data_IF_115236942815
#
_entry.id   IF_115236942815
#
_cell.length_a   1.000
_cell.length_b   1.000
_cell.length_c   1.000
_cell.angle_alpha   90.00
_cell.angle_beta   90.00
_cell.angle_gamma   90.00
#
_symmetry.space_group_name_H-M   'P 1'
#
loop_
_entity.id
_entity.type
_entity.pdbx_description
1 polymer ?
#
# COMPACT_ATOMS: atom_id res chain seq x y z
N UNK A 1 34.47 41.74 -48.18
CA UNK A 1 33.24 40.92 -47.33
C UNK A 1 33.82 39.87 -47.05
N UNK A 2 33.91 39.38 -45.72
CA UNK A 2 34.30 38.53 -44.31
C UNK A 2 32.94 38.29 -43.59
N UNK A 3 32.35 37.53 -44.12
CA UNK A 3 31.19 36.81 -42.92
C UNK A 3 31.53 36.79 -41.22
N UNK A 4 30.95 37.32 -40.77
CA UNK A 4 31.35 36.37 -38.88
C UNK A 4 30.79 35.13 -38.80
N UNK A 5 31.55 34.67 -38.41
CA UNK A 5 31.28 32.90 -37.83
C UNK A 5 30.54 32.99 -36.89
N UNK A 6 29.60 32.27 -36.66
CA UNK A 6 28.09 32.61 -35.16
C UNK A 6 29.21 31.33 -34.59
N UNK A 7 29.71 31.54 -33.23
CA UNK A 7 29.58 30.65 -32.14
C UNK A 7 28.23 30.12 -31.39
N UNK A 8 28.26 28.61 -32.47
CA UNK A 8 27.37 28.26 -31.51
C UNK A 8 27.71 27.93 -29.47
N UNK A 9 27.40 28.63 -29.34
CA UNK A 9 26.67 27.92 -27.72
C UNK A 9 26.07 26.88 -27.45
N UNK A 10 26.99 25.72 -28.27
CA UNK A 10 26.50 24.30 -27.46
C UNK A 10 25.98 24.56 -26.32
N UNK A 11 24.73 24.77 -25.18
CA UNK A 11 24.56 24.25 -24.30
C UNK A 11 25.16 23.24 -23.89
N UNK A 12 25.73 22.47 -22.93
CA UNK A 12 25.81 21.28 -22.61
C UNK A 12 24.87 20.66 -21.90
N UNK A 13 23.61 20.26 -22.42
CA UNK A 13 22.45 19.70 -21.83
C UNK A 13 23.21 18.82 -20.36
N UNK A 14 23.40 19.66 -19.10
CA UNK A 14 23.74 18.79 -18.22
C UNK A 14 23.36 17.21 -17.75
N UNK A 15 24.10 15.87 -18.70
CA UNK A 15 23.65 15.00 -18.34
C UNK A 15 22.99 14.39 -17.06
N UNK A 16 21.81 14.47 -17.03
CA UNK A 16 21.06 13.82 -15.79
C UNK A 16 21.59 12.31 -15.15
N UNK A 17 22.32 12.70 -14.09
CA UNK A 17 22.79 11.45 -13.60
C UNK A 17 21.80 10.59 -13.19
N UNK A 18 21.96 9.20 -13.45
CA UNK A 18 21.37 7.91 -13.27
C UNK A 18 20.83 8.00 -11.73
N UNK A 19 19.25 7.99 -12.04
CA UNK A 19 18.95 8.03 -10.76
C UNK A 19 18.77 6.44 -10.25
N UNK A 20 19.29 6.57 -9.19
CA UNK A 20 19.65 5.29 -7.93
C UNK A 20 18.48 4.68 -7.44
N UNK A 21 18.46 3.54 -7.86
CA UNK A 21 17.14 2.86 -7.44
C UNK A 21 15.78 3.11 -7.60
N UNK A 22 15.91 3.30 -9.34
CA UNK A 22 15.06 4.24 -9.69
C UNK A 22 13.63 3.41 -10.13
N UNK A 23 13.98 2.00 -10.37
CA UNK A 23 13.15 0.31 -10.38
C UNK A 23 11.97 0.94 -9.22
N UNK A 24 12.82 0.96 -7.57
CA UNK A 24 12.12 0.58 -6.64
C UNK A 24 10.95 1.98 -6.17
N UNK A 25 11.68 3.13 -6.81
CA UNK A 25 10.84 4.61 -6.50
C UNK A 25 9.43 4.52 -7.82
N UNK A 26 10.08 3.85 -8.85
CA UNK A 26 8.76 3.96 -9.74
C UNK A 26 7.92 2.69 -9.32
N UNK A 27 7.94 1.46 -8.53
CA UNK A 27 7.18 0.55 -7.96
C UNK A 27 6.32 1.39 -6.72
N UNK A 28 7.08 2.01 -5.57
CA UNK A 28 6.59 2.60 -5.17
C UNK A 28 5.29 3.90 -5.19
N UNK A 29 5.48 4.43 -6.46
CA UNK A 29 4.43 5.41 -6.99
C UNK A 29 3.50 4.56 -7.78
N UNK A 30 3.69 3.76 -8.87
CA UNK A 30 3.21 2.39 -9.69
C UNK A 30 1.75 2.32 -8.50
N UNK A 31 2.56 1.13 -7.36
CA UNK A 31 1.75 0.50 -6.48
C UNK A 31 1.02 0.97 -5.02
N UNK A 32 1.71 2.64 -4.86
CA UNK A 32 0.48 3.22 -3.67
C UNK A 32 -0.87 3.36 -3.86
N UNK A 33 -0.98 2.66 -2.76
CA UNK A 33 -2.86 2.72 -2.32
C UNK A 33 -3.34 1.50 -3.13
N UNK A 34 -2.58 0.54 -3.61
CA UNK A 34 -2.92 -0.73 -4.41
C UNK A 34 -2.57 -1.92 -3.80
N UNK A 35 -3.84 -2.49 -3.70
CA UNK A 35 -3.16 -3.75 -2.41
C UNK A 35 -2.47 -4.81 -3.00
N UNK A 36 -2.45 -5.52 -4.28
CA UNK A 36 -2.07 -6.18 -5.01
C UNK A 36 -0.58 -5.56 -4.69
N UNK A 37 -0.04 -4.40 -5.27
CA UNK A 37 1.63 -4.40 -5.31
C UNK A 37 1.81 -4.28 -3.93
N UNK A 38 1.26 -3.63 -3.37
CA UNK A 38 1.80 -3.19 -1.79
C UNK A 38 1.52 -4.27 -1.11
N UNK A 39 0.86 -5.37 -1.29
CA UNK A 39 1.64 -6.95 -0.74
C UNK A 39 2.52 -7.45 -1.33
N UNK A 40 3.08 -7.27 -2.78
CA UNK A 40 4.53 -7.71 -3.07
C UNK A 40 5.47 -7.07 -2.84
N UNK A 41 5.52 -5.57 -2.54
CA UNK A 41 6.05 -4.67 -2.37
C UNK A 41 6.26 -4.57 -0.51
N UNK A 42 5.86 -5.31 0.17
CA UNK A 42 5.32 -5.30 1.97
C UNK A 42 5.85 -4.73 2.57
N UNK A 43 7.84 -4.64 2.30
CA UNK A 43 8.55 -3.59 3.37
C UNK A 43 8.19 -1.51 3.06
N UNK A 44 7.63 -1.31 2.38
CA UNK A 44 7.50 -0.12 1.90
C UNK A 44 8.21 0.45 2.50
N UNK A 45 9.01 1.40 1.70
CA UNK A 45 10.26 2.66 2.05
C UNK A 45 10.08 4.39 1.65
N UNK A 46 9.34 4.47 1.55
CA UNK A 46 8.24 5.78 1.01
C UNK A 46 7.12 6.28 2.18
N UNK A 47 6.87 7.42 1.93
CA UNK A 47 6.11 7.88 2.77
C UNK A 47 5.47 9.32 1.64
N UNK A 48 4.19 9.47 1.74
CA UNK A 48 3.32 10.38 0.61
C UNK A 48 2.07 11.29 1.87
N UNK A 49 2.40 12.51 1.18
CA UNK A 49 1.32 13.15 1.79
C UNK A 49 -0.18 12.78 1.19
N UNK A 50 -1.38 12.29 1.58
CA UNK A 50 -2.62 11.71 1.33
C UNK A 50 -3.79 12.67 1.71
N UNK A 51 -4.68 12.78 0.73
CA UNK A 51 -5.76 13.81 1.29
C UNK A 51 -7.35 12.28 1.04
N UNK A 52 -7.91 12.47 2.24
CA UNK A 52 -9.35 11.37 1.96
C UNK A 52 -10.19 12.83 1.41
N UNK A 53 -11.08 12.60 0.40
CA UNK A 53 -11.76 13.94 0.55
C UNK A 53 -13.20 13.80 1.54
N UNK A 54 -13.81 15.06 1.42
CA UNK A 54 -15.02 15.27 2.01
C UNK A 54 -16.09 13.96 1.99
N UNK A 55 -16.67 14.01 2.73
CA UNK A 55 -18.02 13.16 2.44
C UNK A 55 -18.01 11.40 2.45
N UNK A 56 -16.40 11.02 2.07
CA UNK A 56 -16.05 9.92 2.16
C UNK A 56 -16.46 9.15 3.17
N UNK A 57 -16.77 8.04 2.57
CA UNK A 57 -17.61 7.03 4.11
C UNK A 57 -16.45 6.10 4.62
N UNK A 58 -16.41 5.98 5.38
CA UNK A 58 -15.14 5.27 6.64
C UNK A 58 -16.40 4.27 7.80
N UNK A 59 -15.52 2.97 7.52
CA UNK A 59 -16.27 2.33 9.05
C UNK A 59 -15.48 2.08 9.94
N UNK A 60 -15.74 1.81 11.15
CA UNK A 60 -15.42 1.34 12.18
C UNK A 60 -15.64 0.07 13.15
N UNK A 61 -15.00 -1.24 13.55
CA UNK A 61 -15.62 -2.15 14.54
C UNK A 61 -15.16 -2.24 15.97
N UNK A 62 -16.45 -1.87 16.77
CA UNK A 62 -16.21 -2.08 18.20
C UNK A 62 -16.53 -2.83 19.20
N UNK A 63 -16.34 -3.35 20.02
CA UNK A 63 -17.33 -4.01 21.49
C UNK A 63 -18.10 -2.56 21.84
N UNK A 64 -17.88 -1.60 21.85
CA UNK A 64 -19.39 -0.44 22.16
C UNK A 64 -19.80 0.33 21.27
N UNK A 65 -21.28 0.91 21.34
CA UNK A 65 -22.11 0.80 20.40
C UNK A 65 -21.43 3.11 20.60
N UNK A 66 -20.52 3.18 21.10
CA UNK A 66 -20.38 4.65 22.24
C UNK A 66 -19.24 4.96 20.66
N UNK A 67 -19.29 6.71 20.29
CA UNK A 67 -19.02 7.17 19.15
C UNK A 67 -17.04 7.42 19.69
N UNK A 68 -16.39 7.61 18.27
CA UNK A 68 -14.51 7.52 18.69
C UNK A 68 -14.60 8.57 19.27
N UNK A 69 -13.89 8.44 19.97
CA UNK A 69 -12.62 10.01 20.15
C UNK A 69 -11.56 10.05 21.08
N UNK A 70 -10.93 11.40 20.41
CA UNK A 70 -9.47 11.33 20.46
C UNK A 70 -8.37 10.48 19.10
N UNK A 71 -8.82 9.45 19.61
CA UNK A 71 -8.37 7.83 18.26
C UNK A 71 -9.10 7.04 17.95
N UNK A 72 -8.86 7.02 17.04
CA UNK A 72 -9.64 6.00 15.76
C UNK A 72 -8.99 5.13 14.66
N UNK A 73 -9.44 3.80 14.22
CA UNK A 73 -9.41 3.46 13.27
C UNK A 73 -10.25 2.94 11.93
N UNK A 74 -10.30 3.77 11.26
CA UNK A 74 -11.14 3.50 10.34
C UNK A 74 -10.70 2.34 9.04
N UNK A 75 -11.22 1.67 8.39
CA UNK A 75 -11.41 1.11 7.20
C UNK A 75 -12.05 1.38 5.93
N UNK A 76 -11.74 1.68 4.88
CA UNK A 76 -12.19 1.85 3.62
C UNK A 76 -13.27 0.80 3.16
N UNK A 77 -13.31 -0.51 3.83
CA UNK A 77 -14.22 -1.49 3.33
C UNK A 77 -15.04 -1.77 4.79
N UNK A 78 -16.72 -1.70 4.55
CA UNK A 78 -17.11 -2.51 5.73
C UNK A 78 -16.63 -4.20 6.70
N UNK A 79 -16.32 -4.80 5.26
CA UNK A 79 -15.74 -6.25 5.95
C UNK A 79 -14.94 -6.32 6.50
N UNK A 80 -13.59 -4.99 6.07
CA UNK A 80 -12.62 -5.15 6.73
C UNK A 80 -13.05 -4.93 8.50
N UNK A 81 -14.06 -3.40 8.64
CA UNK A 81 -14.30 -2.76 10.49
C UNK A 81 -14.91 -4.30 10.78
N UNK A 82 -15.91 -5.10 10.09
CA UNK A 82 -17.07 -6.12 10.52
C UNK A 82 -15.47 -7.07 11.23
N UNK A 83 -14.38 -7.12 11.03
CA UNK A 83 -13.77 -8.27 11.61
C UNK A 83 -13.49 -7.95 13.22
N UNK A 84 -13.48 -6.40 13.29
CA UNK A 84 -13.38 -5.66 14.87
C UNK A 84 -14.40 -5.51 15.47
N UNK A 85 -15.63 -5.30 14.44
CA UNK A 85 -17.00 -5.67 15.50
C UNK A 85 -17.55 -6.58 16.40
N UNK A 86 -16.93 -7.13 17.48
CA UNK A 86 -16.93 -7.95 17.77
C UNK A 86 -17.13 -8.07 19.69
N UNK A 87 -17.98 -8.51 20.41
CA UNK A 87 -18.20 -8.38 21.99
C UNK A 87 -16.95 -8.25 22.85
N UNK A 88 -17.13 -7.36 23.77
CA UNK A 88 -16.10 -7.48 24.51
C UNK A 88 -15.78 -8.58 25.15
N UNK A 89 -14.01 -9.19 25.09
CA UNK A 89 -13.58 -10.47 26.11
C UNK A 89 -13.58 -10.39 27.55
N UNK A 90 -14.26 -8.96 27.86
CA UNK A 90 -14.06 -8.96 29.22
C UNK A 90 -15.11 -10.10 29.73
N UNK A 91 -14.68 -11.63 30.26
CA UNK A 91 -15.08 -12.20 31.40
C UNK A 91 -15.80 -10.80 32.65
N UNK A 92 -16.85 -10.61 32.65
CA UNK A 92 -17.67 -10.23 34.26
C UNK A 92 -16.59 -10.78 35.33
N UNK A 93 -16.11 -10.94 36.36
CA UNK A 93 -16.24 -11.09 37.52
C UNK A 93 -17.67 -10.76 38.09
N UNK A 94 -17.87 -12.67 38.81
CA UNK A 94 -19.36 -12.53 38.99
C UNK A 94 -19.35 -11.97 40.32
N UNK A 95 -19.94 -10.52 40.60
CA UNK A 95 -19.89 -10.09 41.47
C UNK A 95 -21.11 -9.76 41.90
N UNK A 96 -21.55 -10.77 42.78
CA UNK A 96 -22.80 -10.54 43.42
C UNK A 96 -23.28 -9.20 43.98
N UNK A 97 -24.34 -8.69 43.70
CA UNK A 97 -25.08 -7.75 44.49
C UNK A 97 -24.84 -7.11 45.37
N UNK A 98 -24.88 -5.98 45.08
CA UNK A 98 -25.76 -4.72 46.15
C UNK A 98 -25.95 -3.51 45.81
N UNK A 99 -27.21 -2.99 46.02
CA UNK A 99 -28.37 -2.02 45.92
C UNK A 99 -27.75 -0.14 45.55
N UNK A 100 -28.54 0.10 45.03
CA UNK A 100 -28.71 1.74 44.70
C UNK A 100 -28.06 2.82 44.26
N UNK A 101 -28.80 3.08 42.86
CA UNK A 101 -28.67 4.87 42.81
C UNK A 101 -29.52 5.14 41.77
N UNK A 102 -30.64 5.64 41.92
CA UNK A 102 -31.41 5.99 40.93
C UNK A 102 -31.05 7.20 40.02
N UNK A 103 -30.80 7.60 38.86
CA UNK A 103 -30.54 8.69 37.85
C UNK A 103 -31.42 9.15 36.98
N UNK A 104 -32.02 9.63 36.69
CA UNK A 104 -33.01 9.64 35.15
C UNK A 104 -31.91 10.57 34.55
N UNK A 105 -31.92 10.07 33.07
CA UNK A 105 -31.73 10.36 32.11
C UNK A 105 -32.81 10.86 30.94
N UNK A 106 -32.66 12.28 30.39
CA UNK A 106 -33.34 12.78 29.59
C UNK A 106 -33.63 12.04 28.29
N UNK A 107 -34.69 12.00 27.57
CA UNK A 107 -35.15 11.39 26.54
C UNK A 107 -34.86 12.00 25.14
N UNK A 108 -33.86 11.23 24.21
CA UNK A 108 -33.57 12.48 23.35
C UNK A 108 -32.39 11.62 22.26
N UNK A 109 -32.75 10.03 21.72
CA UNK A 109 -31.85 9.64 20.68
C UNK A 109 -32.50 8.11 20.77
N UNK A 110 -33.01 7.52 19.77
CA UNK A 110 -32.98 6.05 20.05
C UNK A 110 -31.52 5.03 19.95
N UNK A 111 -31.03 5.05 20.78
CA UNK A 111 -30.00 4.21 21.17
C UNK A 111 -30.33 2.49 21.42
N UNK A 112 -30.33 1.81 20.32
CA UNK A 112 -30.56 0.37 20.50
C UNK A 112 -30.36 0.17 20.85
N UNK A 113 -30.32 -0.21 22.61
CA UNK A 113 -29.73 -0.77 23.36
C UNK A 113 -29.40 -2.71 22.70
N UNK A 114 -28.15 -2.34 23.03
CA UNK A 114 -27.44 -3.82 22.29
C UNK A 114 -27.31 -5.26 22.77
N UNK A 115 -27.79 -5.95 22.53
CA UNK A 115 -28.18 -7.05 23.25
C UNK A 115 -26.97 -7.51 23.72
N UNK A 116 -26.91 -7.89 25.24
CA UNK A 116 -25.58 -8.51 25.81
C UNK A 116 -24.92 -9.71 24.67
N UNK A 117 -23.62 -9.46 24.49
CA UNK A 117 -22.88 -10.11 23.10
C UNK A 117 -22.43 -9.99 22.05
N UNK A 118 -23.26 -8.39 22.06
CA UNK A 118 -22.84 -8.05 20.41
C UNK A 118 -21.53 -7.08 20.10
N UNK A 119 -20.89 -7.21 18.83
CA UNK A 119 -20.22 -6.15 18.75
C UNK A 119 -20.90 -5.32 17.55
N UNK A 120 -20.47 -3.79 17.74
CA UNK A 120 -21.27 -2.84 16.84
C UNK A 120 -20.33 -2.34 15.21
N UNK A 121 -20.77 -2.15 14.46
CA UNK A 121 -20.16 -1.45 13.11
C UNK A 121 -20.56 0.12 13.27
N UNK A 122 -19.55 0.79 13.49
CA UNK A 122 -20.04 2.15 12.75
C UNK A 122 -19.63 2.70 11.16
N UNK A 123 -20.37 3.24 10.48
CA UNK A 123 -20.47 4.25 9.57
C UNK A 123 -20.09 5.60 9.76
N UNK A 124 -19.08 6.16 9.24
CA UNK A 124 -18.77 7.89 9.35
C UNK A 124 -18.58 8.28 7.67
N UNK A 125 -18.98 9.33 7.65
CA UNK A 125 -18.09 10.03 6.72
C UNK A 125 -17.25 11.32 7.12
N UNK A 126 -16.53 11.96 6.17
CA UNK A 126 -15.44 12.72 6.57
C UNK A 126 -15.93 13.94 6.32
N UNK A 127 -15.73 15.17 7.42
CA UNK A 127 -16.38 16.20 7.92
C UNK A 127 -15.38 17.56 7.16
N UNK A 128 -14.57 16.71 6.65
CA UNK A 128 -13.48 18.02 5.87
C UNK A 128 -12.38 16.93 4.53
N UNK A 129 -11.95 17.24 4.02
CA UNK A 129 -10.85 16.58 2.93
C UNK A 129 -9.79 16.51 4.59
N UNK A 130 -9.95 15.41 4.60
CA UNK A 130 -8.57 14.90 6.14
C UNK A 130 -7.45 14.93 5.09
N UNK A 131 -6.34 15.32 5.90
CA UNK A 131 -4.95 15.38 5.65
C UNK A 131 -4.13 14.34 6.23
N UNK A 132 -3.59 13.46 5.13
CA UNK A 132 -2.82 12.72 6.59
C UNK A 132 -1.66 12.11 5.41
N UNK A 133 -0.60 11.22 6.68
CA UNK A 133 0.13 10.72 5.79
C UNK A 133 0.53 9.53 5.65
N UNK A 134 0.48 8.81 4.13
CA UNK A 134 0.34 7.32 3.92
C UNK A 134 1.82 6.86 3.74
N UNK A 135 2.02 5.64 4.72
CA UNK A 135 3.06 4.57 4.47
C UNK A 135 2.83 3.65 3.75
N UNK A 136 3.80 3.20 3.17
CA UNK A 136 4.50 2.52 1.69
C UNK A 136 4.25 1.02 2.30
N UNK A 137 3.58 -0.03 1.49
CA UNK A 137 3.62 -1.85 1.84
C UNK A 137 2.73 -2.03 2.69
N UNK A 138 2.82 -3.34 3.15
CA UNK A 138 2.20 -4.00 3.83
C UNK A 138 2.50 -2.78 5.53
N UNK A 139 2.59 -2.01 5.36
CA UNK A 139 3.16 -1.01 6.58
C UNK A 139 2.56 -1.33 8.22
N UNK A 140 0.81 -2.10 7.91
CA UNK A 140 0.46 -2.43 9.25
C UNK A 140 0.37 -4.04 9.74
N UNK A 141 1.59 -5.22 8.75
CA UNK A 141 1.70 -6.38 8.71
C UNK A 141 2.44 -6.26 10.08
N UNK A 142 1.93 -7.14 10.78
CA UNK A 142 2.92 -7.45 12.16
C UNK A 142 3.83 -8.79 11.69
N UNK A 143 4.82 -8.20 11.67
CA UNK A 143 5.62 -9.70 10.66
C UNK A 143 7.04 -9.25 10.91
N UNK A 144 8.33 -9.95 11.46
CA UNK A 144 9.67 -9.43 11.46
C UNK A 144 10.25 -9.32 9.69
N UNK A 145 9.82 -9.65 9.05
CA UNK A 145 10.18 -9.71 7.92
C UNK A 145 10.31 -8.12 6.90
N UNK A 146 10.18 -7.13 7.80
CA UNK A 146 10.43 -5.89 7.15
C UNK A 146 9.04 -5.18 7.23
N UNK A 147 7.82 -5.54 7.72
CA UNK A 147 6.48 -4.78 7.26
C UNK A 147 6.44 -3.60 8.19
N UNK A 148 6.94 -3.54 9.27
CA UNK A 148 7.00 -2.26 10.77
C UNK A 148 8.39 -1.63 9.85
N UNK A 149 9.51 -1.62 9.37
CA UNK A 149 10.77 -0.97 9.34
C UNK A 149 10.48 0.53 9.51
N UNK A 150 9.83 0.61 8.18
CA UNK A 150 9.37 2.26 7.89
C UNK A 150 9.02 3.03 9.03
N UNK A 151 7.68 2.40 9.33
CA UNK A 151 6.88 3.19 10.77
C UNK A 151 7.80 3.10 12.16
N UNK A 152 8.63 1.96 12.64
CA UNK A 152 8.93 1.88 13.87
C UNK A 152 10.66 2.67 13.77
N UNK A 153 11.28 2.38 12.68
CA UNK A 153 12.13 3.21 12.38
C UNK A 153 12.17 4.69 12.04
N UNK A 154 11.47 4.82 11.86
CA UNK A 154 11.67 6.28 10.76
C UNK A 154 10.29 7.41 11.87
N UNK A 155 9.16 7.20 11.61
CA UNK A 155 8.31 7.56 11.97
C UNK A 155 8.19 7.72 13.57
N UNK A 156 8.43 6.49 14.12
CA UNK A 156 8.47 6.28 15.60
C UNK A 156 9.91 6.83 16.37
N UNK A 157 10.87 6.99 15.46
CA UNK A 157 12.39 7.05 15.92
C UNK A 157 12.42 6.04 16.92
N UNK A 158 12.52 4.25 16.56
CA UNK A 158 12.89 3.51 17.55
C UNK A 158 12.31 3.47 19.03
N UNK A 159 11.25 4.67 18.89
CA UNK A 159 10.77 4.72 20.39
C UNK A 159 9.79 3.37 20.87
N UNK A 160 9.36 2.48 19.73
CA UNK A 160 8.18 1.96 19.58
C UNK A 160 8.79 0.43 19.35
N UNK A 161 8.73 -0.64 20.14
CA UNK A 161 9.10 -2.28 19.41
C UNK A 161 8.12 -3.18 20.20
N UNK A 162 7.76 -4.03 19.40
CA UNK A 162 7.32 -4.98 19.92
C UNK A 162 5.79 -5.19 18.47
N UNK A 163 4.94 -6.13 18.27
CA UNK A 163 4.02 -6.77 16.89
C UNK A 163 2.60 -5.71 17.24
N UNK A 164 1.61 -7.17 17.77
CA UNK A 164 0.25 -6.90 17.55
C UNK A 164 0.16 -5.99 18.99
N UNK A 165 0.34 -6.27 20.17
CA UNK A 165 0.38 -5.67 21.58
C UNK A 165 0.58 -4.17 21.66
N UNK A 166 1.40 -4.22 20.60
CA UNK A 166 1.65 -2.55 20.67
C UNK A 166 1.20 -1.30 19.44
N UNK A 167 0.24 -1.78 19.01
CA UNK A 167 -1.56 -1.06 17.86
C UNK A 167 -1.35 0.15 18.53
N UNK A 168 -2.21 0.01 19.98
CA UNK A 168 -2.91 0.98 20.52
C UNK A 168 -1.62 2.37 21.05
N UNK A 169 -0.50 1.87 21.20
CA UNK A 169 0.63 2.96 21.57
C UNK A 169 1.29 3.37 20.64
N UNK A 170 1.02 2.94 19.19
CA UNK A 170 1.29 3.46 18.08
C UNK A 170 0.31 4.38 17.37
N UNK A 171 -1.00 3.95 17.48
CA UNK A 171 -1.64 5.04 17.57
C UNK A 171 -2.03 6.06 17.95
N UNK A 172 -1.94 6.04 19.31
CA UNK A 172 -1.40 7.25 20.56
C UNK A 172 -0.04 8.46 19.71
N UNK A 173 0.33 7.37 19.54
CA UNK A 173 2.28 8.18 18.80
C UNK A 173 1.93 8.78 17.93
N UNK A 174 1.76 8.39 16.96
CA UNK A 174 1.00 8.86 15.58
C UNK A 174 0.28 10.08 15.75
N UNK A 175 -1.01 10.63 16.62
CA UNK A 175 -1.73 11.49 16.98
C UNK A 175 -0.48 12.67 17.72
N UNK A 176 0.22 11.90 18.71
CA UNK A 176 0.89 12.52 19.27
C UNK A 176 1.58 13.22 17.97
N UNK A 177 2.79 13.20 17.92
CA UNK A 177 3.26 13.24 16.46
C UNK A 177 2.81 14.10 15.06
N UNK A 178 1.39 14.01 15.33
CA UNK A 178 0.83 14.92 14.60
C UNK A 178 -0.07 16.14 15.49
N UNK A 179 0.17 16.52 16.60
CA UNK A 179 -0.24 17.12 17.10
C UNK A 179 1.14 18.04 17.65
N UNK A 180 2.32 17.58 18.12
CA UNK A 180 3.20 17.86 18.74
C UNK A 180 4.62 18.17 17.84
N UNK A 181 4.40 17.51 16.88
CA UNK A 181 5.73 17.88 15.89
C UNK A 181 5.50 18.50 14.63
N UNK A 182 3.96 18.26 14.51
CA UNK A 182 3.90 18.63 12.98
C UNK A 182 2.15 19.76 13.46
N UNK A 183 2.43 20.33 14.69
CA UNK A 183 1.45 21.31 14.80
C UNK A 183 0.34 20.97 14.09
N UNK A 184 0.01 19.89 14.49
CA UNK A 184 -1.93 19.54 13.80
C UNK A 184 -1.91 19.88 12.17
N UNK A 185 -0.98 19.76 11.41
CA UNK A 185 -0.61 19.41 10.33
C UNK A 185 -1.56 18.51 9.38
N UNK A 186 -1.61 17.68 9.75
CA UNK A 186 -2.18 16.40 9.58
C UNK A 186 -2.99 15.39 10.45
N UNK A 187 -4.12 14.80 10.18
CA UNK A 187 -5.18 14.27 10.73
C UNK A 187 -5.02 13.02 11.23
N UNK A 188 -4.14 12.11 10.96
CA UNK A 188 -3.40 10.52 11.04
C UNK A 188 -2.53 9.96 9.88
N UNK A 189 -2.65 9.33 9.87
CA UNK A 189 -2.04 7.90 8.73
C UNK A 189 -2.66 6.84 8.06
N UNK A 190 -2.36 6.51 7.05
CA UNK A 190 -2.94 5.36 6.30
C UNK A 190 -1.98 4.29 6.20
N UNK A 191 -2.19 3.18 6.51
CA UNK A 191 -1.45 1.82 5.98
C UNK A 191 -2.21 0.99 5.16
N UNK A 192 -1.17 -0.40 5.74
CA UNK A 192 -1.86 -1.75 5.09
C UNK A 192 -1.89 -2.89 5.81
N UNK A 193 -3.04 -3.66 5.82
CA UNK A 193 -2.51 -4.99 6.82
C UNK A 193 -3.04 -5.74 5.86
N UNK A 194 -4.30 -6.52 5.85
CA UNK A 194 -5.10 -7.25 4.97
C UNK A 194 -5.83 -6.16 3.76
N UNK A 195 -6.24 -5.16 4.63
CA UNK A 195 -6.45 -3.90 4.02
C UNK A 195 -6.14 -2.32 4.19
N UNK A 196 -6.21 -1.96 3.58
CA UNK A 196 -5.68 -0.02 3.77
C UNK A 196 -6.79 -0.11 5.19
N UNK A 197 -5.82 1.15 5.98
CA UNK A 197 -6.51 1.47 7.18
C UNK A 197 -6.31 2.54 7.61
N UNK A 198 -7.03 3.56 8.51
CA UNK A 198 -6.74 5.26 8.32
C UNK A 198 -6.32 4.97 10.35
N UNK A 199 -5.47 5.46 10.81
CA UNK A 199 -5.67 5.65 12.06
C UNK A 199 -5.69 7.34 12.19
N UNK A 200 -6.69 7.50 12.84
CA UNK A 200 -7.39 9.06 12.88
C UNK A 200 -7.20 9.31 14.07
N UNK A 201 -7.00 10.72 14.16
CA UNK A 201 -6.60 11.44 15.13
C UNK A 201 -8.00 12.16 15.43
N UNK A 202 -8.44 12.74 17.04
CA UNK A 202 -9.42 13.56 17.06
C UNK A 202 -10.70 13.48 15.70
N UNK A 203 -11.51 12.23 16.04
CA UNK A 203 -12.49 11.45 14.84
C UNK A 203 -13.67 12.33 15.22
N UNK A 204 -13.63 12.89 16.62
CA UNK A 204 -15.28 13.92 16.96
C UNK A 204 -15.09 15.27 15.93
N UNK A 205 -13.84 15.81 15.67
CA UNK A 205 -13.65 16.61 14.91
C UNK A 205 -13.43 16.37 13.55
N UNK A 206 -13.05 14.92 12.96
CA UNK A 206 -12.51 14.96 11.63
C UNK A 206 -14.31 14.26 10.56
N UNK A 207 -14.87 13.67 11.82
CA UNK A 207 -16.47 12.92 11.13
C UNK A 207 -17.39 12.96 11.07
N UNK A 208 -18.35 12.91 10.62
CA UNK A 208 -19.87 12.82 10.81
C UNK A 208 -20.51 11.23 11.32
N UNK A 209 -20.90 11.08 12.26
CA UNK A 209 -21.55 9.78 12.38
C UNK A 209 -22.49 9.40 11.52
N UNK A 210 -22.92 8.97 10.58
CA UNK A 210 -23.75 8.56 10.11
C UNK A 210 -24.88 7.10 10.38
N UNK A 211 -24.52 6.09 11.40
CA UNK A 211 -25.07 4.85 11.45
C UNK A 211 -24.18 4.20 12.49
N UNK A 212 -24.85 3.98 13.78
CA UNK A 212 -24.13 2.70 14.82
C UNK A 212 -25.19 1.44 14.30
N UNK A 213 -24.11 -0.06 14.13
CA UNK A 213 -25.49 -0.73 14.55
C UNK A 213 -24.79 -2.15 14.93
N UNK A 214 -25.82 -2.73 15.56
CA UNK A 214 -25.26 -4.06 16.84
C UNK A 214 -24.90 -4.89 15.69
N UNK A 215 -24.07 -5.75 15.50
CA UNK A 215 -23.35 -6.76 14.79
C UNK A 215 -23.64 -8.18 15.66
N UNK A 216 -24.78 -9.02 15.24
CA UNK A 216 -24.78 -10.36 16.23
C UNK A 216 -24.20 -10.97 15.48
N UNK A 217 -23.05 -11.60 16.60
CA UNK A 217 -22.37 -12.56 16.53
C UNK A 217 -23.07 -13.92 16.21
N UNK A 218 -22.45 -14.02 14.77
CA UNK A 218 -22.44 -15.53 14.29
C UNK A 218 -22.11 -16.35 15.06
N UNK A 219 -23.06 -17.07 15.84
CA UNK A 219 -23.14 -18.30 16.38
C UNK A 219 -23.01 -18.99 14.92
N UNK A 220 -21.36 -19.92 15.10
CA UNK A 220 -21.72 -20.88 14.12
C UNK A 220 -22.75 -21.72 14.05
N UNK A 221 -23.84 -21.93 13.61
CA UNK A 221 -25.18 -22.60 13.38
C UNK A 221 -24.63 -23.30 13.01
N UNK A 222 -24.13 -24.39 12.79
CA UNK A 222 -23.87 -25.92 12.92
C UNK A 222 -25.17 -26.50 13.91
N UNK A 223 -26.37 -26.76 13.04
CA UNK A 223 -27.19 -27.51 13.81
C UNK A 223 -26.90 -29.05 14.18
N UNK A 224 -26.03 -29.11 15.20
CA UNK A 224 -25.44 -30.79 15.85
C UNK A 224 -24.80 -30.28 16.86
N UNK A 225 -25.11 -29.91 18.17
CA UNK A 225 -24.42 -29.57 19.34
C UNK A 225 -23.11 -30.40 19.72
N UNK A 226 -22.21 -30.83 18.38
CA UNK A 226 -20.95 -30.82 18.17
C UNK A 226 -20.25 -29.38 18.10
N UNK A 227 -18.90 -28.71 19.07
CA UNK A 227 -18.29 -27.61 18.77
C UNK A 227 -17.34 -28.25 17.48
N UNK A 228 -17.52 -27.55 16.22
CA UNK A 228 -16.40 -27.68 15.59
C UNK A 228 -15.50 -28.07 16.16
N UNK A 229 -14.58 -28.97 15.78
CA UNK A 229 -13.16 -29.18 16.07
C UNK A 229 -12.91 -29.26 15.08
N UNK A 230 -12.45 -27.79 14.78
CA UNK A 230 -11.36 -27.21 14.57
C UNK A 230 -9.83 -27.51 14.60
N UNK A 231 -10.11 -28.73 13.59
CA UNK A 231 -8.26 -29.49 13.37
C UNK A 231 -7.77 -28.47 12.84
N UNK A 232 -7.22 -27.79 14.32
CA UNK A 232 -6.06 -26.45 14.14
C UNK A 232 -4.54 -27.49 14.45
N UNK A 233 -3.83 -27.78 13.27
CA UNK A 233 -2.71 -27.50 13.15
C UNK A 233 -1.85 -26.55 13.70
N UNK A 234 -1.10 -26.88 15.18
CA UNK A 234 -0.93 -25.79 15.88
C UNK A 234 0.24 -25.00 15.11
N UNK A 235 0.33 -23.88 14.84
CA UNK A 235 0.84 -22.84 14.50
C UNK A 235 0.17 -21.86 13.61
N UNK A 236 -0.62 -22.24 12.49
CA UNK A 236 -1.34 -21.19 11.67
C UNK A 236 -2.46 -19.59 12.52
N UNK A 237 -1.62 -18.49 12.50
CA UNK A 237 -2.75 -17.48 12.68
C UNK A 237 -4.27 -17.74 11.91
N UNK A 238 -5.27 -17.65 12.48
CA UNK A 238 -6.99 -17.92 11.96
C UNK A 238 -6.74 -17.07 11.31
N UNK A 239 -6.41 -17.46 10.12
CA UNK A 239 -6.71 -16.36 8.59
C UNK A 239 -8.23 -15.31 8.65
N UNK A 240 -8.21 -14.21 8.00
CA UNK A 240 -9.21 -13.57 7.81
C UNK A 240 -10.21 -14.10 6.86
N UNK A 241 -11.74 -13.61 7.52
CA UNK A 241 -12.99 -14.27 6.35
C UNK A 241 -12.74 -14.30 5.39
N UNK A 242 -13.06 -14.77 4.62
CA UNK A 242 -13.22 -15.11 2.90
C UNK A 242 -13.74 -13.74 2.74
N UNK A 243 -14.51 -13.14 2.72
CA UNK A 243 -15.56 -11.88 2.63
C UNK A 243 -14.63 -11.20 2.84
N UNK A 244 -13.64 -10.33 3.69
CA UNK A 244 -13.01 -9.43 3.56
C UNK A 244 -12.07 -9.88 2.79
N UNK A 245 -10.91 -11.45 2.17
CA UNK A 245 -10.24 -11.09 1.41
C UNK A 245 -10.90 -10.96 0.13
N UNK A 246 -12.55 -11.05 -0.36
CA UNK A 246 -13.16 -11.09 -1.79
C UNK A 246 -13.16 -9.48 -1.36
N UNK A 247 -13.66 -8.42 -0.31
CA UNK A 247 -13.39 -7.22 -0.87
C UNK A 247 -11.81 -6.59 -1.02
N UNK A 248 -10.95 -6.75 -0.38
CA UNK A 248 -10.06 -6.40 -0.42
C UNK A 248 -9.22 -6.68 -1.79
N UNK A 249 -9.11 -7.85 -2.59
CA UNK A 249 -8.63 -8.12 -3.59
C UNK A 249 -9.82 -7.70 -4.76
N UNK A 250 -10.74 -7.65 -4.65
CA UNK A 250 -11.62 -6.80 -5.85
C UNK A 250 -11.37 -5.72 -6.08
N UNK A 251 -10.39 -4.97 -5.32
CA UNK A 251 -9.77 -3.67 -5.59
C UNK A 251 -8.03 -3.90 -5.65
N UNK A 252 -7.62 -4.84 -6.14
CA UNK A 252 -6.35 -5.00 -6.37
C UNK A 252 -5.33 -4.22 -6.50
N UNK A 253 -5.70 -2.91 -7.80
CA UNK A 253 -5.41 -2.20 -8.71
C UNK A 253 -5.53 -0.86 -7.99
N UNK A 254 -6.32 -0.80 -6.81
CA UNK A 254 -6.98 0.77 -6.66
C UNK A 254 -7.92 0.39 -5.66
N UNK A 255 -7.79 1.39 -4.10
CA UNK A 255 -9.24 1.58 -3.54
C UNK A 255 -10.47 2.29 -4.41
N UNK A 256 -9.56 2.46 -5.35
CA UNK A 256 -10.89 3.35 -6.51
C UNK A 256 -11.74 4.25 -6.17
N UNK A 257 -12.43 5.05 -6.74
CA UNK A 257 -13.15 6.31 -6.31
C UNK A 257 -12.89 7.40 -5.93
N UNK A 258 -11.53 7.47 -6.05
CA UNK A 258 -10.61 8.85 -5.48
C UNK A 258 -10.47 8.97 -4.46
N UNK A 259 -11.30 8.01 -3.84
CA UNK A 259 -11.48 8.24 -2.43
C UNK A 259 -9.80 8.41 -1.37
N UNK A 260 -8.78 8.21 -2.17
CA UNK A 260 -7.59 8.66 -1.49
C UNK A 260 -6.72 9.86 -2.84
N UNK A 261 -6.42 10.10 -2.53
CA UNK A 261 -5.41 10.80 -3.88
C UNK A 261 -3.81 11.35 -2.76
N UNK A 262 -2.96 10.85 -3.51
CA UNK A 262 -1.57 11.15 -3.20
C UNK A 262 -0.54 12.34 -3.88
N UNK A 263 -0.11 13.43 -3.01
CA UNK A 263 0.98 13.65 -3.54
C UNK A 263 2.19 12.91 -3.91
N UNK A 264 2.53 13.09 -5.67
CA UNK A 264 3.27 12.47 -6.48
C UNK A 264 4.43 13.18 -6.61
N UNK A 265 4.23 15.16 -6.72
CA UNK A 265 5.56 15.74 -6.70
C UNK A 265 6.30 15.96 -5.93
N UNK A 266 5.74 15.42 -4.31
CA UNK A 266 6.67 15.25 -3.34
C UNK A 266 6.46 14.44 -2.65
N UNK A 267 7.33 13.31 -2.22
CA UNK A 267 7.22 12.26 -1.33
C UNK A 267 8.88 12.12 -1.08
N UNK A 268 8.66 11.15 0.35
CA UNK A 268 9.99 10.67 0.73
C UNK A 268 10.04 9.27 0.72
N UNK A 269 11.51 9.09 0.30
CA UNK A 269 11.70 7.35 0.44
C UNK A 269 13.24 7.47 0.31
N UNK A 270 13.51 6.20 1.20
CA UNK A 270 14.58 5.73 1.87
C UNK A 270 15.70 5.49 0.60
N UNK A 271 14.50 5.25 -0.79
CA UNK A 271 15.41 4.75 -1.98
C UNK A 271 16.70 6.43 -2.24
N UNK A 272 16.41 6.81 -2.15
CA UNK A 272 17.33 8.47 -2.41
C UNK A 272 18.16 8.71 -1.35
N UNK A 273 18.23 7.72 -0.50
CA UNK A 273 19.85 7.95 0.54
C UNK A 273 20.30 6.89 -0.01
N UNK A 274 21.89 7.36 0.69
CA UNK A 274 23.28 6.21 0.96
C UNK A 274 23.04 5.45 1.75
N UNK A 275 21.51 4.37 2.12
CA UNK A 275 21.82 3.48 2.58
C UNK A 275 21.85 1.91 1.79
N UNK A 276 22.51 1.04 2.29
CA UNK A 276 22.44 -0.25 2.40
C UNK A 276 21.56 -1.06 2.72
N UNK A 277 20.20 -0.55 1.39
CA UNK A 277 18.82 -1.07 2.05
C UNK A 277 18.83 -2.76 1.66
N UNK A 278 19.85 -3.25 1.05
CA UNK A 278 19.55 -4.98 0.79
C UNK A 278 20.81 -5.59 1.66
N UNK A 279 20.75 -5.07 2.14
CA UNK A 279 22.28 -6.31 2.98
C UNK A 279 21.67 -7.86 3.27
N UNK A 280 20.72 -7.48 3.50
CA UNK A 280 19.82 -8.76 4.34
C UNK A 280 19.00 -9.86 2.95
N UNK A 281 19.25 -9.20 2.02
CA UNK A 281 18.69 -10.28 0.49
C UNK A 281 18.11 -9.01 -0.64
N UNK A 282 17.05 -9.51 -1.32
CA UNK A 282 16.42 -8.41 -2.35
C UNK A 282 15.13 -7.57 -1.83
N UNK A 283 15.15 -7.78 -0.61
CA UNK A 283 13.66 -7.05 -0.12
C UNK A 283 14.53 -6.11 0.89
N UNK A 284 13.83 -4.35 1.05
CA UNK A 284 14.73 -3.48 1.37
C UNK A 284 14.36 -3.32 3.26
N UNK A 285 15.03 -3.27 3.90
CA UNK A 285 15.27 -3.25 5.75
C UNK A 285 15.77 -1.96 6.16
N UNK A 286 15.17 -1.69 7.40
CA UNK A 286 16.07 -0.72 8.18
C UNK A 286 16.68 -1.06 9.16
N UNK A 287 16.42 -2.23 9.48
CA UNK A 287 16.53 -2.87 10.55
C UNK A 287 18.76 -3.26 11.26
N UNK A 288 18.93 -3.25 10.52
CA UNK A 288 20.75 -2.92 10.48
C UNK A 288 21.25 -1.78 10.36
N UNK A 289 20.38 -0.77 10.58
CA UNK A 289 21.06 0.35 9.56
C UNK A 289 20.97 1.36 11.11
N UNK A 290 21.93 2.13 11.53
CA UNK A 290 22.08 3.09 12.99
C UNK A 290 20.95 3.73 12.26
N UNK A 291 20.41 4.65 14.27
CA UNK A 291 19.91 5.74 14.11
C UNK A 291 19.98 6.83 13.42
N UNK A 292 21.61 7.10 13.42
CA UNK A 292 21.97 8.30 13.08
C UNK A 292 21.93 8.20 11.36
N UNK A 293 22.11 7.12 10.83
CA UNK A 293 21.86 7.26 8.84
C UNK A 293 20.46 7.13 8.88
N UNK A 294 19.50 6.95 9.75
CA UNK A 294 18.62 7.23 9.24
C UNK A 294 17.57 8.79 9.82
N UNK A 295 18.68 9.49 10.23
CA UNK A 295 18.54 10.65 10.65
C UNK A 295 18.11 11.64 9.59
N UNK A 296 18.72 12.19 8.39
CA UNK A 296 18.30 12.71 6.99
C UNK A 296 16.81 12.37 6.61
N UNK A 297 16.35 11.22 6.29
CA UNK A 297 14.97 10.18 6.04
C UNK A 297 14.00 10.91 6.80
N UNK A 298 14.06 10.93 8.73
CA UNK A 298 13.05 11.61 9.66
C UNK A 298 13.01 13.12 8.88
N UNK A 299 14.03 14.01 8.91
CA UNK A 299 14.17 14.78 8.56
C UNK A 299 13.51 15.42 7.23
N UNK A 300 13.54 14.68 6.47
CA UNK A 300 12.74 14.79 4.77
C UNK A 300 11.12 14.58 5.33
N UNK A 301 10.49 12.96 5.85
CA UNK A 301 9.66 13.20 6.35
C UNK A 301 9.00 14.80 7.11
N UNK A 302 9.88 14.95 7.99
CA UNK A 302 9.10 16.37 8.50
C UNK A 302 9.18 17.57 8.00
N UNK A 303 9.66 17.80 7.38
CA UNK A 303 9.62 18.74 5.71
C UNK A 303 8.72 18.55 4.51
N UNK A 304 8.55 16.87 4.33
CA UNK A 304 7.35 16.73 3.72
C UNK A 304 6.33 17.11 4.19
N UNK A 305 5.76 16.76 5.42
CA UNK A 305 4.60 17.48 6.21
C UNK A 305 3.95 19.27 6.22
N UNK A 306 5.57 19.57 6.55
CA UNK A 306 5.68 20.71 6.86
C UNK A 306 5.60 22.21 5.94
N UNK A 307 6.07 21.57 4.80
CA UNK A 307 6.21 22.71 3.59
C UNK A 307 5.37 22.09 2.58
N UNK A 308 4.99 21.20 2.20
CA UNK A 308 4.07 20.81 1.19
C UNK A 308 2.21 20.63 1.55
N UNK A 309 1.92 20.85 0.33
CA UNK A 309 0.46 20.54 0.02
C UNK A 309 0.27 18.97 -0.49
N UNK A 310 -0.90 18.74 0.37
CA UNK A 310 -1.49 17.01 -0.18
C UNK A 310 -2.19 17.14 -1.83
N UNK A 311 -2.27 18.48 -2.48
CA UNK A 311 -2.37 18.41 -3.87
C UNK A 311 -1.44 18.24 -4.56
N UNK A 312 -0.93 17.65 -5.12
CA UNK A 312 -0.59 17.16 -6.55
C UNK A 312 -1.06 17.86 -7.93
N UNK A 313 0.26 18.19 -8.83
CA UNK A 313 -0.10 18.90 -9.81
C UNK A 313 -0.16 17.53 -11.08
N UNK A 314 0.34 16.42 -10.79
CA UNK A 314 0.37 15.73 -11.55
C UNK A 314 -0.09 14.48 -11.24
N UNK A 315 -0.70 13.29 -11.95
CA UNK A 315 -0.84 12.27 -11.50
C UNK A 315 -0.06 11.18 -12.00
N UNK A 316 1.24 11.36 -11.28
CA UNK A 316 2.40 10.18 -11.82
C UNK A 316 2.27 8.90 -11.80
N UNK A 317 1.09 8.25 -10.75
CA UNK A 317 0.53 6.57 -10.81
C UNK A 317 0.15 6.12 -12.24
N UNK A 318 -0.76 7.58 -12.75
CA UNK A 318 -1.36 7.00 -14.01
C UNK A 318 0.03 7.70 -15.36
N UNK A 319 0.68 7.85 -14.83
CA UNK A 319 1.91 7.58 -16.32
C UNK A 319 2.60 6.64 -16.11
N UNK A 320 2.82 6.13 -14.53
CA UNK A 320 2.97 4.82 -14.45
C UNK A 320 2.68 3.41 -14.84
N UNK A 321 1.42 3.57 -14.86
CA UNK A 321 0.75 2.79 -15.78
C UNK A 321 0.42 2.47 -17.19
N UNK A 322 0.58 3.82 -18.10
CA UNK A 322 0.65 3.60 -19.27
C UNK A 322 1.93 3.17 -19.64
N UNK A 323 3.05 2.91 -18.89
CA UNK A 323 3.97 2.51 -19.39
C UNK A 323 4.05 1.08 -18.77
N UNK A 324 3.47 0.62 -17.66
CA UNK A 324 3.30 -0.77 -17.27
C UNK A 324 2.21 -1.21 -18.23
N UNK A 325 1.41 -0.94 -18.66
CA UNK A 325 0.46 -1.40 -19.68
C UNK A 325 0.58 -1.99 -20.79
N UNK A 326 1.95 -0.74 -21.47
CA UNK A 326 2.25 -1.24 -22.77
C UNK A 326 3.61 -2.09 -22.66
N UNK A 327 4.19 -1.81 -21.79
CA UNK A 327 5.15 -2.75 -21.58
C UNK A 327 5.40 -4.14 -21.30
N UNK A 328 4.55 -4.18 -20.38
CA UNK A 328 4.61 -5.75 -18.79
C UNK A 328 3.80 -6.42 -20.27
N UNK A 329 3.33 -6.54 -20.69
CA UNK A 329 2.10 -7.85 -21.10
C UNK A 329 3.17 -8.54 -22.54
N UNK A 330 3.95 -7.25 -22.98
CA UNK A 330 4.80 -7.28 -24.41
C UNK A 330 6.22 -8.33 -23.77
N UNK A 331 6.81 -7.64 -22.72
CA UNK A 331 7.68 -8.52 -21.91
C UNK A 331 7.71 -9.60 -21.62
N UNK A 332 6.58 -9.96 -20.67
CA UNK A 332 5.86 -11.30 -19.87
C UNK A 332 5.82 -12.24 -21.64
N UNK A 333 5.39 -11.62 -22.57
CA UNK A 333 5.03 -12.67 -23.68
C UNK A 333 6.23 -13.30 -24.40
N UNK A 334 8.06 -12.33 -24.22
CA UNK A 334 8.66 -12.34 -24.79
C UNK A 334 9.53 -13.54 -23.62
N UNK A 335 9.06 -13.61 -22.43
CA UNK A 335 9.75 -14.66 -21.46
C UNK A 335 9.13 -15.71 -21.48
N UNK A 336 8.24 -15.92 -22.17
CA UNK A 336 7.16 -17.43 -21.58
C UNK A 336 7.67 -18.51 -22.52
N UNK A 337 8.73 -19.27 -22.12
CA UNK A 337 9.42 -20.54 -22.84
C UNK A 337 7.78 -21.14 -22.78
N UNK A 338 7.57 -20.97 -23.90
CA UNK A 338 6.63 -22.29 -25.01
C UNK A 338 7.26 -23.52 -25.22
N UNK A 339 7.29 -24.26 -23.95
CA UNK A 339 7.33 -25.87 -23.94
C UNK A 339 6.15 -26.86 -24.98
N UNK A 340 4.95 -26.10 -25.14
CA UNK A 340 3.73 -26.49 -25.81
C UNK A 340 3.29 -26.14 -27.21
N UNK A 341 3.65 -24.52 -27.92
CA UNK A 341 3.24 -24.45 -29.16
C UNK A 341 4.48 -24.34 -29.96
N UNK A 342 3.93 -24.74 -31.25
CA UNK A 342 4.78 -25.44 -32.56
C UNK A 342 4.85 -23.73 -33.40
N UNK A 343 4.25 -22.65 -32.68
CA UNK A 343 4.52 -21.48 -32.81
C UNK A 343 5.59 -20.03 -31.91
N UNK A 344 6.79 -20.61 -32.31
CA UNK A 344 7.76 -19.97 -31.84
C UNK A 344 7.38 -18.36 -31.71
N UNK A 345 7.20 -17.69 -30.84
CA UNK A 345 7.18 -16.30 -30.87
C UNK A 345 7.95 -15.31 -31.49
N UNK A 346 8.37 -15.18 -32.34
CA UNK A 346 9.92 -14.36 -33.17
C UNK A 346 9.95 -13.09 -32.34
N UNK A 347 10.75 -13.06 -31.01
CA UNK A 347 10.81 -12.39 -29.93
C UNK A 347 11.29 -10.86 -30.67
N UNK A 348 12.42 -11.10 -31.93
CA UNK A 348 12.67 -9.86 -32.89
C UNK A 348 11.74 -9.14 -33.29
N UNK A 349 10.83 -10.46 -33.84
CA UNK A 349 9.85 -9.36 -34.55
C UNK A 349 8.70 -8.63 -33.67
N UNK A 350 8.44 -9.19 -32.68
CA UNK A 350 7.52 -8.56 -31.68
C UNK A 350 8.21 -6.95 -31.64
N UNK A 351 9.24 -7.23 -31.17
CA UNK A 351 10.56 -5.61 -30.50
C UNK A 351 10.34 -4.94 -31.79
N UNK A 352 10.24 -5.61 -32.89
CA UNK A 352 10.53 -4.63 -33.84
C UNK A 352 9.26 -3.58 -34.60
N UNK A 353 8.32 -4.60 -33.87
CA UNK A 353 6.37 -3.69 -34.48
C UNK A 353 6.59 -2.91 -33.42
N UNK A 354 7.12 -3.30 -31.89
CA UNK A 354 7.04 -2.13 -31.12
C UNK A 354 7.75 -0.94 -31.27
N UNK A 355 8.74 -1.25 -31.51
CA UNK A 355 9.70 0.10 -31.82
C UNK A 355 9.62 0.85 -33.03
N UNK A 356 8.87 0.50 -34.10
CA UNK A 356 8.67 0.68 -35.25
C UNK A 356 8.35 2.25 -35.23
N UNK A 357 7.44 2.73 -34.23
CA UNK A 357 6.75 4.34 -34.09
C UNK A 357 7.93 5.17 -33.69
N UNK A 358 9.43 4.56 -33.36
CA UNK A 358 9.99 5.06 -32.75
C UNK A 358 11.93 5.41 -33.48
N UNK A 359 11.51 4.45 -34.65
CA UNK A 359 12.73 4.52 -35.19
C UNK A 359 13.52 5.69 -35.53
N UNK A 360 14.26 6.20 -35.00
CA UNK A 360 15.22 7.69 -35.04
C UNK A 360 16.48 7.53 -36.17
N UNK A 361 17.49 8.55 -36.29
CA UNK A 361 18.31 8.87 -37.06
C UNK A 361 19.69 7.68 -36.64
N UNK A 362 19.63 7.49 -35.27
CA UNK A 362 20.04 6.32 -34.88
C UNK A 362 20.19 5.44 -33.38
N UNK A 363 20.31 4.99 -32.77
CA UNK A 363 19.90 4.49 -31.28
C UNK A 363 19.24 5.26 -30.49
N UNK A 364 20.07 6.21 -30.38
CA UNK A 364 19.85 7.63 -28.91
C UNK A 364 18.60 8.02 -29.57
N UNK A 365 18.83 8.51 -30.57
CA UNK A 365 17.38 9.36 -30.96
C UNK A 365 16.21 8.26 -30.61
N UNK A 366 16.25 6.68 -31.48
CA UNK A 366 15.44 5.94 -30.91
C UNK A 366 14.79 5.49 -29.61
N UNK A 367 15.59 5.53 -28.88
CA UNK A 367 15.74 5.64 -27.43
C UNK A 367 14.96 6.81 -26.86
N UNK A 368 15.27 7.88 -27.12
CA UNK A 368 14.58 9.46 -26.64
C UNK A 368 13.09 9.15 -27.15
N UNK A 369 13.09 8.95 -28.51
CA UNK A 369 11.59 8.81 -29.32
C UNK A 369 10.78 7.91 -28.31
N UNK A 370 11.55 6.80 -27.95
CA UNK A 370 10.26 6.29 -27.13
C UNK A 370 10.43 6.10 -25.49
N UNK A 371 11.31 6.72 -25.45
CA UNK A 371 11.05 7.07 -24.01
C UNK A 371 10.18 8.38 -23.48
N UNK A 372 10.21 9.46 -24.30
CA UNK A 372 9.27 10.42 -24.77
C UNK A 372 7.64 10.15 -24.93
N UNK A 373 7.62 8.92 -24.83
CA UNK A 373 6.20 9.04 -25.38
C UNK A 373 4.97 9.20 -24.66
N UNK A 374 4.98 8.79 -23.62
CA UNK A 374 4.33 9.66 -21.86
C UNK A 374 4.95 10.44 -21.68
N UNK A 375 5.90 11.04 -21.48
CA UNK A 375 6.17 11.98 -20.31
C UNK A 375 8.17 12.81 -21.34
N UNK A 376 7.96 13.96 -20.91
CA UNK A 376 9.24 14.97 -21.61
C UNK A 376 10.12 14.26 -20.69
N UNK A 377 11.43 14.51 -21.55
CA UNK A 377 12.88 14.57 -20.73
C UNK A 377 12.93 15.46 -19.41
N UNK A 378 13.57 15.04 -18.56
CA UNK A 378 13.62 15.99 -17.14
C UNK A 378 14.06 16.60 -17.35
N UNK A 379 14.09 17.45 -16.38
CA UNK A 379 14.76 19.32 -16.27
C UNK A 379 15.26 19.43 -14.51
N UNK A 380 15.57 20.52 -14.67
CA UNK A 380 16.23 20.99 -12.79
C UNK A 380 15.14 21.05 -11.82
N UNK A 381 13.70 21.00 -12.60
CA UNK A 381 12.92 21.06 -11.68
C UNK A 381 11.99 20.16 -11.87
N UNK A 382 12.35 18.83 -12.17
CA UNK A 382 11.54 17.69 -12.25
C UNK A 382 11.35 17.41 -10.90
N UNK A 383 10.26 16.34 -10.87
CA UNK A 383 10.19 15.94 -9.59
C UNK A 383 10.90 14.06 -9.88
N UNK A 384 10.62 14.28 -8.20
CA UNK A 384 11.39 12.62 -8.06
C UNK A 384 10.60 11.67 -8.71
N UNK A 385 9.18 11.44 -9.09
CA UNK A 385 8.60 10.91 -9.92
C UNK A 385 9.06 10.83 -10.91
N UNK A 386 8.65 12.40 -11.80
CA UNK A 386 9.08 11.87 -13.06
C UNK A 386 10.79 11.69 -13.61
N UNK A 387 11.26 11.70 -12.47
CA UNK A 387 13.29 11.44 -12.80
C UNK A 387 12.80 9.75 -12.95
N UNK A 388 12.17 9.24 -11.69
CA UNK A 388 11.85 7.77 -11.88
C UNK A 388 11.11 6.94 -13.06
N UNK A 389 10.24 7.28 -13.52
CA UNK A 389 9.08 7.46 -14.58
C UNK A 389 10.18 7.19 -15.57
N UNK A 390 10.71 8.19 -15.80
CA UNK A 390 12.16 8.61 -16.94
C UNK A 390 12.95 7.65 -17.05
N UNK A 391 13.34 7.59 -15.96
CA UNK A 391 14.87 6.53 -15.99
C UNK A 391 14.46 5.28 -16.55
N UNK A 392 13.27 4.61 -15.69
CA UNK A 392 12.64 3.33 -16.03
C UNK A 392 11.89 3.30 -17.59
N UNK A 393 11.54 4.16 -17.88
CA UNK A 393 10.96 4.00 -19.65
C UNK A 393 12.61 4.28 -20.26
N UNK A 394 13.35 4.43 -20.11
CA UNK A 394 14.98 4.51 -21.06
C UNK A 394 15.31 3.70 -20.81
N UNK A 395 15.05 2.65 -19.40
CA UNK A 395 16.06 1.78 -19.67
C UNK A 395 14.84 0.59 -20.28
N UNK A 396 13.64 0.88 -20.17
CA UNK A 396 13.04 -0.44 -21.22
C UNK A 396 13.38 0.00 -22.56
N UNK A 397 13.03 1.18 -23.25
CA UNK A 397 13.47 1.59 -23.92
C UNK A 397 14.83 1.01 -24.64
N UNK A 398 15.67 1.56 -23.89
CA UNK A 398 17.13 0.98 -24.18
C UNK A 398 17.80 -0.95 -24.68
N UNK A 399 16.63 -1.38 -23.27
CA UNK A 399 16.54 -2.95 -23.06
C UNK A 399 15.84 -3.38 -24.55
N UNK A 400 15.20 -3.06 -25.20
CA UNK A 400 14.34 -3.13 -25.99
C UNK A 400 14.97 -3.19 -27.15
N UNK A 401 15.49 -2.27 -27.65
CA UNK A 401 16.62 -1.60 -28.53
C UNK A 401 17.50 -2.81 -28.98
N UNK A 402 18.66 -2.98 -27.36
CA UNK A 402 19.48 -3.86 -27.46
C UNK A 402 19.35 -5.53 -27.89
N UNK A 403 17.78 -5.27 -27.22
CA UNK A 403 17.03 -7.19 -27.56
C UNK A 403 16.76 -7.40 -29.29
N UNK A 404 16.44 -6.30 -29.80
CA UNK A 404 15.94 -6.37 -31.19
C UNK A 404 17.02 -6.86 -31.94
N UNK A 405 18.51 -6.74 -31.89
CA UNK A 405 19.24 -7.09 -31.84
C UNK A 405 20.47 -8.14 -31.75
N UNK A 406 19.71 -8.65 -30.11
CA UNK A 406 19.91 -9.70 -29.99
C UNK A 406 19.25 -10.62 -29.22
N UNK A 407 19.28 -12.01 -29.30
CA UNK A 407 18.33 -13.40 -29.00
C UNK A 407 18.92 -13.49 -27.62
N UNK A 408 18.01 -12.91 -26.58
CA UNK A 408 18.59 -12.76 -24.90
C UNK A 408 17.43 -12.59 -24.42
N UNK A 409 17.49 -13.13 -23.11
CA UNK A 409 15.95 -13.24 -21.89
C UNK A 409 15.95 -12.55 -21.27
N UNK A 410 14.92 -11.56 -20.91
CA UNK A 410 15.05 -10.63 -19.65
C UNK A 410 14.03 -10.65 -19.05
N UNK A 411 13.58 -10.17 -17.55
CA UNK A 411 13.15 -10.15 -16.24
C UNK A 411 11.36 -10.59 -16.38
N UNK A 412 11.13 -11.42 -15.03
CA UNK A 412 9.96 -11.90 -14.74
C UNK A 412 8.89 -10.99 -14.21
N UNK A 413 7.57 -10.83 -14.62
CA UNK A 413 6.42 -10.32 -14.02
C UNK A 413 5.66 -10.83 -13.49
N UNK A 414 5.35 -10.00 -12.20
CA UNK A 414 4.29 -11.03 -11.70
C UNK A 414 2.51 -10.27 -11.56
N UNK A 415 1.20 -11.44 -11.92
CA UNK A 415 0.57 -10.82 -12.37
C UNK A 415 -0.38 -12.54 -12.84
N UNK A 416 -1.58 -12.58 -12.29
CA UNK A 416 -2.60 -13.94 -12.58
C UNK A 416 -3.43 -12.89 -13.54
N UNK A 417 -3.99 -13.65 -14.66
CA UNK A 417 -5.40 -13.37 -15.59
C UNK A 417 -6.22 -14.56 -15.74
N UNK A 418 -7.33 -14.42 -15.51
CA UNK A 418 -8.87 -14.54 -15.93
C UNK A 418 -9.26 -15.54 -14.37
N UNK A 419 -8.87 -15.44 -13.08
CA UNK A 419 -9.21 -16.03 -12.14
C UNK A 419 -11.17 -15.52 -12.36
N UNK A 420 -11.62 -16.91 -11.82
CA UNK A 420 -12.91 -16.84 -11.75
C UNK A 420 -13.82 -16.06 -10.41
N UNK A 421 -15.48 -15.32 -10.40
CA UNK A 421 -15.97 -14.96 -10.02
C UNK A 421 -15.57 -15.49 -8.39
N UNK A 422 -15.63 -16.87 -8.20
CA UNK A 422 -15.04 -17.39 -6.84
C UNK A 422 -13.43 -17.57 -6.31
N UNK A 423 -12.73 -16.91 -7.18
CA UNK A 423 -11.58 -17.07 -7.33
C UNK A 423 -11.05 -15.68 -7.37
N UNK A 424 -9.37 -15.30 -6.68
CA UNK A 424 -8.93 -14.08 -7.06
C UNK A 424 -7.06 -14.53 -7.29
N UNK A 425 -6.36 -13.52 -7.56
CA UNK A 425 -4.79 -13.90 -7.66
C UNK A 425 -4.35 -13.87 -6.30
N UNK A 426 -4.03 -15.23 -6.01
CA UNK A 426 -3.48 -15.22 -5.17
C UNK A 426 -1.95 -14.63 -4.86
N UNK A 427 -1.83 -13.66 -3.70
CA UNK A 427 -0.56 -12.90 -3.43
C UNK A 427 -0.20 -13.15 -1.75
N UNK A 428 0.81 -13.23 -0.99
CA UNK A 428 0.74 -12.57 0.07
C UNK A 428 0.50 -11.95 0.42
N UNK A 429 -1.20 -11.83 1.51
CA UNK A 429 -1.88 -11.13 2.04
C UNK A 429 -1.82 -10.78 3.63
N UNK A 430 -1.44 -10.09 4.50
CA UNK A 430 -1.12 -10.72 5.90
C UNK A 430 -2.53 -10.44 6.65
N UNK A 431 -2.47 -11.72 7.75
CA UNK A 431 -1.84 -12.82 7.91
C UNK A 431 -1.31 -13.85 7.22
N UNK A 432 -1.68 -13.63 5.74
CA UNK A 432 -1.92 -15.26 5.38
C UNK A 432 -1.09 -15.31 3.71
N UNK A 433 -0.78 -16.46 3.06
CA UNK A 433 -0.62 -15.99 1.97
C UNK A 433 0.79 -17.05 2.54
N UNK A 434 1.45 -17.70 1.47
CA UNK A 434 2.31 -18.91 1.12
C UNK A 434 3.49 -18.20 0.51
N UNK A 435 4.60 -18.54 0.79
CA UNK A 435 5.86 -18.47 -0.43
C UNK A 435 5.49 -18.63 -1.80
N UNK A 436 4.79 -20.12 -1.97
CA UNK A 436 4.89 -19.64 -3.22
C UNK A 436 3.92 -19.09 -3.88
N UNK A 437 2.68 -18.25 -3.13
CA UNK A 437 2.22 -17.10 -3.84
C UNK A 437 2.51 -16.27 -4.06
N UNK A 438 4.08 -15.60 -3.04
CA UNK A 438 4.50 -15.13 -3.47
C UNK A 438 5.44 -14.90 -5.28
N UNK A 439 6.23 -16.14 -5.00
CA UNK A 439 6.95 -16.57 -6.32
C UNK A 439 6.23 -16.30 -7.44
N UNK A 440 5.16 -17.37 -7.22
CA UNK A 440 4.21 -17.69 -8.54
C UNK A 440 2.97 -17.49 -8.48
N UNK A 441 2.76 -16.09 -8.25
CA UNK A 441 0.92 -15.76 -8.23
C UNK A 441 0.33 -16.49 -9.14
N UNK A 442 -1.15 -17.88 -8.46
CA UNK A 442 -1.86 -18.35 -9.09
C UNK A 442 -3.02 -18.00 -8.60
N UNK A 443 -4.63 -17.91 -9.62
CA UNK A 443 -5.74 -18.35 -9.19
C UNK A 443 -5.91 -18.81 -7.81
N UNK A 444 -6.75 -18.43 -7.17
CA UNK A 444 -6.88 -19.35 -6.27
C UNK A 444 -8.75 -19.23 -5.44
N UNK A 445 -8.92 -20.20 -4.73
CA UNK A 445 -10.63 -20.44 -4.47
C UNK A 445 -10.68 -19.57 -3.16
N UNK A 446 -10.95 -18.06 -2.50
CA UNK A 446 -11.14 -17.98 -1.55
C UNK A 446 -11.59 -18.58 -0.25
N UNK A 447 -12.29 -20.06 -0.37
CA UNK A 447 -12.00 -20.73 0.73
C UNK A 447 -10.65 -22.24 0.90
N UNK A 448 -10.38 -22.02 0.20
CA UNK A 448 -8.75 -23.04 -0.13
C UNK A 448 -7.66 -22.58 -0.42
N UNK A 449 -7.92 -20.85 -0.05
CA UNK A 449 -6.85 -20.51 -0.80
C UNK A 449 -5.70 -20.00 0.29
N UNK A 450 -4.31 -20.08 -0.31
CA UNK A 450 -3.04 -20.11 1.29
C UNK A 450 -2.64 -21.40 1.78
N UNK A 451 -2.84 -22.42 0.67
CA UNK A 451 -2.18 -23.49 1.55
C UNK A 451 -0.45 -23.56 1.43
N UNK A 452 0.32 -24.32 1.89
CA UNK A 452 1.59 -24.14 1.93
C UNK A 452 2.15 -23.88 3.46
N UNK A 453 3.56 -23.09 2.84
CA UNK A 453 4.79 -22.76 4.01
C UNK A 453 4.29 -21.06 3.91
N UNK A 454 4.18 -20.30 5.01
CA UNK A 454 3.63 -19.19 5.81
C UNK A 454 4.81 -18.36 4.90
N UNK A 455 4.33 -17.63 4.68
CA UNK A 455 5.37 -16.24 4.37
C UNK A 455 5.78 -15.38 5.25
N UNK A 456 4.70 -14.90 5.84
CA UNK A 456 4.51 -13.42 6.99
C UNK A 456 5.78 -14.56 8.30
N UNK A 457 6.00 -15.52 8.11
CA UNK A 457 6.07 -16.31 9.47
C UNK A 457 5.33 -15.92 10.53
N UNK A 458 5.93 -16.59 11.50
CA UNK A 458 5.04 -16.19 13.11
C UNK A 458 4.85 -14.94 13.34
N UNK A 459 3.14 -14.80 13.42
CA UNK A 459 2.50 -13.30 14.00
C UNK A 459 3.61 -12.77 15.03
N UNK A 460 4.15 -11.53 15.23
CA UNK A 460 5.16 -10.83 16.24
C UNK A 460 4.20 -10.41 16.60
N UNK A 461 3.70 -11.19 17.95
CA UNK A 461 2.80 -10.65 18.91
C UNK A 461 3.04 -9.34 19.84
#
# INVERSE_FOLDING_TARGET
MKLPAIALLATTATAIEPLQNANHIFNAIHVSMRQFGSSLHHNGMSFFLATVPHGTQLYHGSPSPDLLAGVGWMAFEPEHAMVFARPSRRRSPDISSDTTAQGQTPLGTSVQTGNEGSGFLHTYRTAKDLRLVYIDGTSAGKSRIGTLDSQDRILFNDTIAGGVGMEEQRARTVCRIAKDTWHGRVDGVIRMAAGFEIILCDPEDNLFPVRVMSVKSHKDTDTNGAEPRRKYGKGKPNGKPAELMRAVTSRFDGIGGERVRLNYDHFVTAYTHNLDLFASGSKPRLQHLSTKDLQPLRDDLANLVMEHEVNGTVNWQATADLVVDKYAPILRGLLRKNKHHHQKINASSEITRLMAPFDGLDIDGSVSFCTSQFLSGPDGNSSLAHRAIYTVSHRICSTLLELREADNEATTWKECRGCKDTEFCAVPIWPQGSQEDYDRPKCQRFTKAYEGVDYWGPVWK
#
